data_IF_478472562461
#
_entry.id   IF_478472562461
#
_cell.length_a   1.000
_cell.length_b   1.000
_cell.length_c   1.000
_cell.angle_alpha   90.00
_cell.angle_beta   90.00
_cell.angle_gamma   90.00
#
_symmetry.space_group_name_H-M   'P 1'
#
loop_
_entity.id
_entity.type
_entity.pdbx_description
1 polymer ?
#
# COMPACT_ATOMS: atom_id res chain seq x y z
N UNK A 1 22.82 -27.39 16.12
CA UNK A 1 21.80 -26.96 17.01
C UNK A 1 21.20 -25.42 15.85
N UNK A 2 21.83 -24.62 15.38
CA UNK A 2 21.94 -23.35 14.67
C UNK A 2 20.70 -23.25 14.01
N UNK A 3 21.12 -24.41 13.03
CA UNK A 3 20.55 -24.98 11.66
C UNK A 3 19.05 -24.93 11.30
N UNK A 4 18.57 -26.13 12.09
CA UNK A 4 17.46 -26.58 12.68
C UNK A 4 16.60 -25.18 13.42
N UNK A 5 17.15 -24.22 14.03
CA UNK A 5 16.25 -23.78 14.74
C UNK A 5 15.82 -22.33 14.21
N UNK A 6 17.02 -21.95 13.27
CA UNK A 6 16.66 -21.16 11.99
C UNK A 6 16.01 -21.59 11.33
N UNK A 7 15.62 -23.07 10.88
CA UNK A 7 14.63 -23.51 9.66
C UNK A 7 13.29 -23.53 10.79
N UNK A 8 12.98 -23.94 11.45
CA UNK A 8 11.74 -24.00 12.06
C UNK A 8 11.12 -22.62 12.30
N UNK A 9 12.32 -21.81 12.49
CA UNK A 9 11.58 -19.95 12.20
C UNK A 9 11.65 -19.49 10.95
N UNK A 10 12.26 -20.04 10.24
CA UNK A 10 12.06 -19.61 8.85
C UNK A 10 10.44 -20.18 8.65
N UNK A 11 10.32 -21.50 8.90
CA UNK A 11 8.60 -22.03 8.28
C UNK A 11 7.71 -21.70 8.99
N UNK A 12 8.00 -20.96 10.54
CA UNK A 12 6.81 -20.82 11.47
C UNK A 12 6.59 -19.28 10.21
N UNK A 13 7.38 -18.54 10.28
CA UNK A 13 7.29 -17.40 9.73
C UNK A 13 6.54 -17.31 8.21
N UNK A 14 7.12 -18.13 7.53
CA UNK A 14 6.73 -18.84 6.36
C UNK A 14 5.23 -19.22 6.40
N UNK A 15 4.47 -20.05 7.45
CA UNK A 15 3.84 -20.24 7.31
C UNK A 15 2.72 -19.18 7.86
N UNK A 16 2.86 -18.39 8.52
CA UNK A 16 2.20 -17.26 9.47
C UNK A 16 2.06 -16.05 8.24
N UNK A 17 3.12 -16.31 7.33
CA UNK A 17 2.77 -15.70 5.71
C UNK A 17 1.96 -16.23 4.79
N UNK A 18 1.75 -17.05 4.56
CA UNK A 18 0.59 -17.89 3.96
C UNK A 18 -0.65 -17.77 4.20
N UNK A 19 -0.44 -18.23 5.70
CA UNK A 19 -1.78 -18.74 6.32
C UNK A 19 -2.78 -17.17 7.39
N UNK A 20 -2.14 -15.94 7.57
CA UNK A 20 -2.56 -14.76 7.14
C UNK A 20 -4.43 -14.66 6.40
N UNK A 21 -5.09 -14.64 7.20
CA UNK A 21 -6.60 -14.46 6.52
C UNK A 21 -6.70 -12.81 5.49
N UNK A 22 -6.64 -13.24 4.23
CA UNK A 22 -6.77 -11.90 2.98
C UNK A 22 -7.68 -11.56 4.09
N UNK A 23 -7.68 -10.10 4.55
CA UNK A 23 -8.36 -9.21 5.47
C UNK A 23 -9.67 -8.64 4.74
N UNK A 24 -10.13 -8.64 3.47
CA UNK A 24 -10.80 -7.38 3.17
C UNK A 24 -12.14 -8.37 2.12
N UNK A 25 -13.19 -8.45 2.80
CA UNK A 25 -14.55 -8.97 2.52
C UNK A 25 -15.01 -7.85 1.25
N UNK A 26 -14.53 -6.86 1.47
CA UNK A 26 -14.83 -5.62 0.43
C UNK A 26 -14.43 -5.92 -0.99
N UNK A 27 -15.11 -6.31 -1.90
CA UNK A 27 -14.79 -5.58 -3.36
C UNK A 27 -14.88 -4.59 -3.81
N UNK A 28 -13.75 -3.59 -4.65
CA UNK A 28 -14.00 -2.34 -5.09
C UNK A 28 -14.61 -2.46 -6.08
N UNK A 29 -14.70 -1.08 -6.66
CA UNK A 29 -15.47 -1.06 -7.96
C UNK A 29 -14.93 -1.39 -8.92
N UNK A 30 -14.79 -2.19 -9.51
CA UNK A 30 -13.81 -3.14 -10.47
C UNK A 30 -13.72 -1.78 -12.42
N UNK A 31 -14.79 -1.49 -12.41
CA UNK A 31 -14.91 -0.54 -13.64
C UNK A 31 -14.85 0.51 -13.51
N UNK A 32 -14.27 1.17 -12.39
CA UNK A 32 -13.91 2.12 -12.50
C UNK A 32 -12.00 2.22 -11.77
N UNK A 33 -11.67 0.45 -11.28
CA UNK A 33 -10.82 0.61 -11.29
C UNK A 33 -9.59 0.45 -12.50
N UNK A 34 -10.66 -0.53 -13.71
CA UNK A 34 -10.26 -0.19 -14.86
C UNK A 34 -9.49 0.79 -15.71
N UNK A 35 -10.03 1.94 -15.34
CA UNK A 35 -9.35 3.42 -16.14
C UNK A 35 -7.92 3.89 -14.85
N UNK A 36 -8.01 2.76 -14.25
CA UNK A 36 -6.44 3.72 -13.16
C UNK A 36 -5.18 2.48 -13.29
N UNK A 37 -5.59 1.11 -14.01
CA UNK A 37 -4.57 0.14 -14.48
C UNK A 37 -3.16 1.07 -15.13
N UNK A 38 -2.40 0.57 -14.62
CA UNK A 38 -1.07 0.82 -14.91
C UNK A 38 -1.31 0.97 -16.32
N UNK A 39 -1.43 0.12 -17.36
CA UNK A 39 -1.27 0.21 -18.62
C UNK A 39 -2.56 1.51 -19.20
N UNK A 40 -3.69 1.47 -18.57
CA UNK A 40 -4.81 2.87 -19.06
C UNK A 40 -3.54 4.42 -19.01
N UNK A 41 -3.21 4.44 -17.63
CA UNK A 41 -2.57 5.58 -17.01
C UNK A 41 -1.10 5.86 -18.05
N UNK A 42 -0.58 4.98 -18.70
CA UNK A 42 0.46 4.64 -19.67
C UNK A 42 0.12 5.37 -20.69
N UNK A 43 -1.33 4.73 -21.32
CA UNK A 43 -1.53 5.37 -22.44
C UNK A 43 -1.92 6.74 -22.36
N UNK A 44 -2.95 6.90 -20.83
CA UNK A 44 -3.51 8.55 -20.99
C UNK A 44 -2.03 9.44 -20.51
N UNK A 45 -0.71 9.23 -20.23
CA UNK A 45 0.23 9.95 -19.79
C UNK A 45 1.45 9.90 -20.20
N UNK A 46 1.53 8.89 -21.00
CA UNK A 46 2.71 8.04 -21.57
C UNK A 46 3.54 6.89 -20.39
N UNK A 47 4.53 6.50 -21.36
CA UNK A 47 5.06 5.62 -20.57
C UNK A 47 6.63 6.02 -20.50
N UNK A 48 7.37 6.76 -20.76
CA UNK A 48 8.73 7.12 -20.52
C UNK A 48 9.25 7.67 -19.51
N UNK A 49 10.63 6.95 -18.92
CA UNK A 49 10.99 7.21 -17.29
C UNK A 49 11.68 8.52 -17.49
N UNK A 50 10.81 9.59 -17.72
CA UNK A 50 12.13 10.80 -18.07
C UNK A 50 11.55 11.86 -17.12
N UNK A 51 10.69 11.73 -16.03
CA UNK A 51 10.22 12.80 -14.95
C UNK A 51 11.24 13.00 -14.08
N UNK A 52 11.51 14.43 -13.85
CA UNK A 52 11.95 14.59 -11.92
C UNK A 52 10.80 14.22 -11.30
N UNK A 53 11.57 14.06 -9.78
CA UNK A 53 11.00 13.74 -8.46
C UNK A 53 10.05 15.12 -8.77
N UNK A 54 9.54 16.65 -8.95
CA UNK A 54 8.69 16.97 -9.00
C UNK A 54 7.08 16.71 -9.91
N UNK A 55 7.72 16.32 -10.64
CA UNK A 55 6.92 15.78 -12.25
C UNK A 55 6.36 14.75 -11.78
N UNK A 56 7.00 13.84 -11.18
CA UNK A 56 6.54 12.34 -10.51
C UNK A 56 5.45 12.44 -9.59
N UNK A 57 5.87 13.38 -8.43
CA UNK A 57 4.95 13.89 -7.56
C UNK A 57 3.57 14.72 -7.92
N UNK A 58 3.75 15.39 -9.65
CA UNK A 58 2.73 16.33 -9.88
C UNK A 58 1.53 14.94 -10.75
N UNK A 59 2.12 14.08 -11.77
CA UNK A 59 1.32 12.98 -12.33
C UNK A 59 0.69 12.19 -11.06
N UNK A 60 1.19 12.14 -10.10
CA UNK A 60 0.47 11.41 -9.15
C UNK A 60 -0.56 11.73 -8.69
N UNK A 61 -0.65 13.00 -8.53
CA UNK A 61 -1.65 14.31 -7.67
C UNK A 61 -2.46 14.31 -8.60
N UNK A 62 -2.37 14.34 -10.07
CA UNK A 62 -3.48 14.86 -11.02
C UNK A 62 -4.14 14.03 -11.46
N UNK A 63 -3.44 12.33 -11.60
CA UNK A 63 -4.38 11.22 -11.40
C UNK A 63 -5.01 10.51 -9.91
N UNK A 64 -4.96 11.01 -8.83
CA UNK A 64 -5.71 11.13 -7.87
C UNK A 64 -6.56 12.20 -7.97
N UNK A 65 -6.31 13.47 -8.25
CA UNK A 65 -7.29 14.48 -8.35
C UNK A 65 -8.52 13.72 -9.25
N UNK A 66 -8.18 13.12 -10.60
CA UNK A 66 -9.57 12.60 -11.43
C UNK A 66 -10.44 11.56 -10.96
N UNK A 67 -9.44 10.73 -10.02
CA UNK A 67 -9.84 9.64 -9.16
C UNK A 67 -10.85 10.34 -8.26
N UNK A 68 -10.75 11.28 -7.14
CA UNK A 68 -11.52 11.87 -6.70
C UNK A 68 -12.42 12.05 -7.07
N UNK A 69 -12.96 12.45 -8.66
CA UNK A 69 -14.06 12.85 -9.11
C UNK A 69 -14.98 11.95 -9.13
N UNK A 70 -14.25 10.94 -10.09
CA UNK A 70 -14.82 9.96 -9.99
C UNK A 70 -15.73 9.07 -8.47
N UNK A 71 -14.55 8.75 -7.50
CA UNK A 71 -15.28 8.04 -6.66
C UNK A 71 -16.26 8.54 -5.72
N UNK A 72 -16.04 10.13 -5.84
CA UNK A 72 -17.52 11.04 -5.28
C UNK A 72 -18.49 10.91 -5.75
N UNK A 73 -18.56 10.97 -7.24
CA UNK A 73 -20.30 10.30 -7.84
C UNK A 73 -20.41 8.94 -7.54
N UNK A 74 -19.40 8.01 -7.21
CA UNK A 74 -20.09 7.03 -7.03
C UNK A 74 -21.45 6.76 -5.92
N UNK A 75 -22.27 6.08 -6.53
CA UNK A 75 -23.73 5.68 -5.18
C UNK A 75 -22.91 4.53 -4.78
N UNK A 76 -22.21 4.21 -3.59
CA UNK A 76 -21.57 3.31 -3.12
C UNK A 76 -21.47 3.23 -1.99
N UNK A 77 -21.03 2.32 -0.83
CA UNK A 77 -21.04 2.59 0.52
C UNK A 77 -19.23 3.05 0.80
N UNK A 78 -19.56 3.46 1.71
CA UNK A 78 -17.87 4.11 2.11
C UNK A 78 -17.06 3.09 2.29
N UNK A 79 -16.83 2.46 2.65
CA UNK A 79 -15.78 1.32 2.84
C UNK A 79 -15.49 0.42 1.39
N UNK A 80 -16.39 0.60 0.47
CA UNK A 80 -17.03 0.17 -0.51
C UNK A 80 -15.18 1.33 -1.53
N UNK A 81 -16.05 2.56 -1.23
CA UNK A 81 -15.44 4.18 -1.75
C UNK A 81 -13.81 3.70 -1.56
N UNK A 82 -13.75 3.55 0.14
CA UNK A 82 -12.45 3.67 1.06
C UNK A 82 -11.14 2.80 0.10
N UNK A 83 -12.02 1.01 -0.13
CA UNK A 83 -11.20 0.36 -0.67
C UNK A 83 -11.09 0.72 -1.83
N UNK A 84 -12.02 1.50 -3.00
CA UNK A 84 -11.12 1.51 -4.52
C UNK A 84 -10.17 2.81 -4.61
N UNK A 85 -10.75 3.55 -3.59
CA UNK A 85 -9.66 4.62 -3.06
C UNK A 85 -8.36 3.96 -2.99
N UNK A 86 -7.89 3.13 -1.85
CA UNK A 86 -6.73 2.49 -1.76
C UNK A 86 -5.85 1.74 -2.85
N UNK A 87 -6.81 1.06 -3.46
CA UNK A 87 -6.49 0.46 -5.00
C UNK A 87 -6.04 1.43 -6.28
N UNK A 88 -6.94 2.48 -5.86
CA UNK A 88 -6.12 3.51 -6.93
C UNK A 88 -5.09 3.96 -6.63
N UNK A 89 -4.87 4.47 -5.30
CA UNK A 89 -3.52 5.05 -5.19
C UNK A 89 -2.63 4.13 -5.13
N UNK A 90 -2.52 3.24 -4.83
CA UNK A 90 -1.19 2.12 -5.08
C UNK A 90 -0.71 2.07 -6.57
N UNK A 91 -2.00 2.02 -7.55
CA UNK A 91 -1.82 1.70 -8.85
C UNK A 91 -0.93 3.41 -9.52
N UNK A 92 -1.69 4.37 -8.99
CA UNK A 92 -1.19 5.81 -9.39
C UNK A 92 -0.10 6.17 -9.03
N UNK A 93 0.64 5.26 -7.81
CA UNK A 93 1.76 5.75 -7.42
C UNK A 93 2.53 4.42 -8.05
N UNK A 94 2.18 3.24 -8.45
CA UNK A 94 3.06 2.40 -9.26
C UNK A 94 3.18 2.86 -11.12
N UNK A 95 1.94 3.55 -11.37
CA UNK A 95 2.24 4.31 -12.50
C UNK A 95 3.02 5.40 -12.58
N UNK A 96 3.17 6.36 -11.23
CA UNK A 96 3.97 7.40 -11.29
C UNK A 96 5.47 7.12 -10.91
N UNK A 97 5.87 6.23 -9.99
CA UNK A 97 7.02 5.94 -10.10
C UNK A 97 7.74 5.13 -11.25
N UNK A 98 7.09 4.07 -12.44
CA UNK A 98 7.67 4.22 -13.49
C UNK A 98 8.43 4.81 -14.65
N UNK A 99 7.31 6.33 -14.44
CA UNK A 99 7.78 7.62 -14.97
C UNK A 99 9.25 8.14 -14.19
N UNK A 100 9.60 8.23 -12.72
CA UNK A 100 10.41 8.46 -12.19
C UNK A 100 12.11 8.08 -12.49
N UNK A 101 12.72 9.32 -13.41
CA UNK A 101 14.08 9.39 -14.10
C UNK A 101 15.17 9.82 -12.80
N UNK A 102 14.52 10.05 -11.90
CA UNK A 102 15.59 10.67 -10.86
C UNK A 102 16.83 9.92 -10.54
N UNK A 103 17.46 9.02 -10.94
CA UNK A 103 18.28 8.18 -10.71
C UNK A 103 18.22 7.29 -11.85
N UNK A 104 19.45 7.15 -12.46
CA UNK A 104 19.94 6.61 -13.69
C UNK A 104 19.89 4.94 -13.07
N UNK A 105 19.13 3.90 -14.04
CA UNK A 105 18.80 2.29 -13.78
C UNK A 105 18.47 1.85 -12.36
N UNK A 106 18.44 1.15 -11.72
CA UNK A 106 17.86 -0.38 -10.97
C UNK A 106 17.45 1.04 -9.86
N UNK A 107 18.48 2.03 -9.23
CA UNK A 107 18.69 2.56 -8.28
C UNK A 107 17.86 3.99 -7.68
N UNK A 108 16.69 4.19 -8.31
CA UNK A 108 15.61 4.69 -8.41
C UNK A 108 14.37 3.85 -7.52
N UNK A 109 14.47 2.68 -8.36
CA UNK A 109 13.48 1.31 -7.99
C UNK A 109 13.77 1.23 -6.64
N UNK A 110 15.13 0.98 -6.30
CA UNK A 110 15.80 0.37 -5.02
C UNK A 110 15.46 1.11 -3.83
N UNK A 111 15.61 2.37 -4.12
CA UNK A 111 15.56 3.62 -2.80
C UNK A 111 13.78 3.95 -2.57
N UNK A 112 13.26 4.19 -3.67
CA UNK A 112 11.51 4.29 -3.34
C UNK A 112 11.64 2.61 -2.91
N UNK A 113 11.75 1.45 -3.23
CA UNK A 113 10.91 0.37 -2.87
C UNK A 113 11.48 0.36 -1.12
N UNK A 114 13.00 0.85 -0.77
CA UNK A 114 13.11 0.53 0.65
C UNK A 114 12.66 1.84 1.78
N UNK A 115 11.98 2.96 1.19
CA UNK A 115 11.26 3.99 1.63
C UNK A 115 9.95 3.63 1.95
N UNK A 116 9.91 2.70 0.71
CA UNK A 116 8.20 2.38 1.53
C UNK A 116 8.36 1.14 1.95
N UNK A 117 8.93 0.37 2.05
CA UNK A 117 8.88 -1.05 2.89
C UNK A 117 9.46 -0.29 4.65
N UNK A 118 9.95 0.55 4.48
CA UNK A 118 10.21 1.13 5.77
C UNK A 118 9.13 2.02 6.22
N UNK A 119 8.36 3.26 5.21
CA UNK A 119 7.34 3.97 5.71
C UNK A 119 6.07 3.39 6.14
N UNK A 120 5.72 2.13 4.95
CA UNK A 120 4.71 1.54 5.12
C UNK A 120 4.86 0.28 5.90
N UNK A 121 5.51 -0.71 6.25
CA UNK A 121 5.82 -1.73 7.36
C UNK A 121 6.62 -1.16 8.24
N UNK A 122 8.37 -1.20 7.90
CA UNK A 122 9.22 -0.88 9.37
C UNK A 122 9.11 -0.32 10.32
N UNK A 123 8.40 0.97 9.96
CA UNK A 123 8.34 2.02 11.28
C UNK A 123 7.20 1.40 11.83
N UNK A 124 6.15 0.61 11.40
CA UNK A 124 5.17 0.08 12.45
C UNK A 124 5.35 -1.44 13.46
N UNK A 125 6.53 -1.71 13.14
CA UNK A 125 6.43 -2.78 13.73
C UNK A 125 6.40 -2.82 15.20
N UNK A 126 7.09 -1.81 15.70
CA UNK A 126 6.75 -1.65 17.26
C UNK A 126 5.40 -1.67 17.88
N UNK A 127 4.40 -0.83 16.53
CA UNK A 127 3.48 -0.70 17.11
C UNK A 127 2.36 -1.82 16.99
N UNK A 128 2.88 -2.81 16.50
CA UNK A 128 2.31 -4.24 15.72
C UNK A 128 2.54 -5.22 16.74
N UNK A 129 3.96 -5.22 17.85
CA UNK A 129 4.64 -5.88 18.74
C UNK A 129 3.44 -5.59 19.78
N UNK A 130 2.86 -4.11 20.26
CA UNK A 130 2.55 -3.54 21.35
C UNK A 130 0.90 -3.81 20.92
N UNK A 131 0.19 -4.06 20.07
CA UNK A 131 -1.13 -4.59 19.90
C UNK A 131 -1.10 -6.43 19.84
N UNK A 132 -0.28 -6.77 19.75
CA UNK A 132 0.01 -8.27 19.13
C UNK A 132 -0.14 -8.85 20.86
N UNK A 133 1.08 -7.63 21.83
CA UNK A 133 0.94 -8.18 23.01
C UNK A 133 -0.22 -7.72 24.06
N UNK A 134 -1.06 -6.74 23.34
CA UNK A 134 -2.56 -6.50 24.19
C UNK A 134 -3.60 -7.33 23.69
N UNK A 135 -3.24 -8.13 22.62
CA UNK A 135 -4.62 -8.93 21.99
C UNK A 135 -3.93 -10.03 23.12
N UNK A 136 -2.89 -10.73 23.13
CA UNK A 136 -2.39 -12.18 23.74
C UNK A 136 -3.12 -11.82 25.24
N UNK A 137 -3.10 -10.37 25.37
CA UNK A 137 -3.00 -10.84 27.47
C UNK A 137 -4.51 -10.68 27.26
N UNK A 138 -5.29 -10.25 26.18
CA UNK A 138 -6.92 -9.90 26.32
C UNK A 138 -7.59 -11.65 25.67
N UNK A 139 -6.74 -11.69 25.20
CA UNK A 139 -7.45 -13.11 24.56
C UNK A 139 -6.90 -14.58 25.29
N UNK A 140 -6.19 -13.97 26.37
CA UNK A 140 -4.90 -15.16 27.14
C UNK A 140 -4.56 -15.94 26.22
N UNK A 141 -4.31 -16.01 25.10
CA UNK A 141 -2.85 -16.51 24.05
C UNK A 141 -2.75 -16.07 23.23
N UNK A 142 -1.50 -16.31 23.03
CA UNK A 142 -0.20 -15.77 22.39
C UNK A 142 -0.57 -15.60 21.05
N UNK A 143 -0.87 -13.99 20.38
CA UNK A 143 -0.85 -13.56 18.88
C UNK A 143 -0.04 -12.90 18.23
N UNK A 144 0.72 -13.03 17.27
CA UNK A 144 1.62 -12.56 16.13
C UNK A 144 0.77 -11.78 14.84
N UNK A 145 -0.48 -11.62 14.61
CA UNK A 145 -1.07 -11.24 13.86
C UNK A 145 -0.97 -9.80 13.03
N UNK A 146 -0.79 -8.94 14.02
CA UNK A 146 -0.59 -7.33 13.70
C UNK A 146 0.94 -7.59 12.90
N UNK A 147 2.18 -8.29 13.90
CA UNK A 147 3.36 -8.12 13.83
C UNK A 147 3.64 -9.32 12.22
N UNK A 148 2.68 -10.18 11.99
CA UNK A 148 2.73 -10.20 10.80
C UNK A 148 2.07 -9.54 9.36
N UNK A 149 1.60 -9.36 9.61
CA UNK A 149 0.73 -7.76 8.51
C UNK A 149 1.65 -7.24 8.35
N UNK A 150 2.43 -6.76 9.49
CA UNK A 150 3.72 -5.36 9.14
C UNK A 150 4.92 -6.02 8.71
N UNK A 151 5.06 -7.05 8.29
CA UNK A 151 6.23 -8.01 8.22
C UNK A 151 5.34 -8.40 6.16
N UNK A 152 4.70 -8.52 6.27
CA UNK A 152 3.78 -8.46 4.99
C UNK A 152 3.80 -7.34 4.33
N UNK A 153 2.97 -6.31 4.62
CA UNK A 153 3.17 -5.35 4.05
C UNK A 153 4.52 -5.07 3.81
N UNK A 154 5.59 -4.76 4.08
CA UNK A 154 7.03 -4.64 4.18
C UNK A 154 7.46 -5.38 2.79
N UNK A 155 7.12 -6.55 2.86
CA UNK A 155 7.16 -7.56 1.93
C UNK A 155 6.74 -7.00 0.42
N UNK A 156 5.36 -6.74 0.36
CA UNK A 156 4.93 -6.00 -0.47
C UNK A 156 5.48 -4.74 -1.23
N UNK A 157 5.51 -3.91 0.25
CA UNK A 157 6.18 -2.54 -0.78
C UNK A 157 7.90 -2.72 -1.16
N UNK A 158 8.43 -3.74 -0.46
CA UNK A 158 9.91 -4.07 -1.15
C UNK A 158 9.59 -4.70 -2.45
N UNK A 159 8.61 -5.62 -2.92
CA UNK A 159 9.01 -6.75 -3.90
C UNK A 159 7.29 -5.97 -4.62
N UNK A 160 7.48 -5.06 -4.72
CA UNK A 160 5.76 -5.02 -6.13
C UNK A 160 5.71 -5.76 -6.85
N UNK A 161 6.80 -6.04 -7.69
CA UNK A 161 6.39 -6.88 -9.03
C UNK A 161 6.23 -8.58 -9.18
N UNK A 162 6.61 -8.72 -7.22
CA UNK A 162 6.47 -10.60 -6.91
C UNK A 162 5.27 -10.78 -6.12
N UNK A 163 5.01 -9.41 -5.64
CA UNK A 163 3.64 -9.43 -4.51
C UNK A 163 2.10 -9.40 -5.58
N UNK A 164 2.30 -8.30 -6.42
CA UNK A 164 1.10 -7.77 -7.22
C UNK A 164 -0.04 -7.73 -6.14
N UNK A 165 0.63 -6.66 -4.99
CA UNK A 165 -0.51 -6.63 -4.08
C UNK A 165 -0.42 -5.10 -3.42
N UNK A 166 -1.14 -4.08 -2.62
CA UNK A 166 -1.20 -2.82 -2.79
C UNK A 166 0.33 -2.86 -1.53
N UNK A 167 1.08 -1.39 -1.98
CA UNK A 167 1.86 -1.22 -0.72
C UNK A 167 1.05 0.20 -0.52
N UNK A 168 0.53 0.64 0.99
CA UNK A 168 0.25 0.10 1.82
C UNK A 168 -1.22 -0.35 1.56
N UNK A 169 -1.51 -1.81 1.89
CA UNK A 169 -3.05 -2.38 1.52
C UNK A 169 -3.80 -1.79 2.85
N UNK A 170 -5.05 -1.79 2.07
CA UNK A 170 -6.47 -1.78 3.14
C UNK A 170 -6.47 -1.85 4.25
N UNK A 171 -6.37 -3.02 4.28
CA UNK A 171 -5.94 -3.89 5.63
C UNK A 171 -4.89 -3.28 6.51
N UNK A 172 -4.15 -2.81 6.05
CA UNK A 172 -3.31 -2.69 6.77
C UNK A 172 -2.98 -1.10 7.20
N UNK A 173 -3.84 -0.08 6.36
CA UNK A 173 -4.46 1.34 6.66
C UNK A 173 -5.51 1.37 8.10
N UNK A 174 -6.65 0.04 8.03
CA UNK A 174 -7.01 0.20 9.13
C UNK A 174 -6.87 -0.69 10.43
N UNK A 175 -6.11 -1.80 10.27
CA UNK A 175 -5.96 -2.79 11.34
C UNK A 175 -4.78 -2.09 11.95
N UNK A 176 -3.57 -1.74 11.16
CA UNK A 176 -2.38 -1.13 11.47
C UNK A 176 -2.23 0.28 12.35
N UNK A 177 -2.60 0.90 10.95
CA UNK A 177 -2.64 2.47 11.37
C UNK A 177 -3.82 3.40 11.89
N UNK A 178 -4.61 2.28 12.01
CA UNK A 178 -6.12 2.67 13.06
C UNK A 178 -6.92 3.98 11.98
N UNK A 179 -6.80 3.70 10.75
CA UNK A 179 -7.28 4.79 9.59
C UNK A 179 -8.91 4.32 9.51
N UNK A 180 -9.83 5.10 9.61
CA UNK A 180 -11.40 5.06 9.51
C UNK A 180 -11.56 4.93 7.98
N UNK A 181 -12.60 4.68 7.42
CA UNK A 181 -12.82 4.85 5.84
C UNK A 181 -12.75 6.05 5.65
N UNK A 182 -13.11 6.45 6.65
CA UNK A 182 -13.20 8.08 6.05
C UNK A 182 -12.20 8.86 5.85
N UNK A 183 -11.16 8.24 6.79
CA UNK A 183 -9.57 8.51 6.79
C UNK A 183 -9.42 8.35 5.37
N UNK A 184 -9.36 7.42 5.04
CA UNK A 184 -9.14 6.79 3.88
C UNK A 184 -9.27 7.59 2.73
N UNK A 185 -10.19 7.74 2.76
CA UNK A 185 -11.50 8.22 1.89
C UNK A 185 -10.91 9.93 1.55
N UNK A 186 -11.12 10.61 2.67
CA UNK A 186 -9.98 11.54 2.74
C UNK A 186 -8.52 11.98 2.48
N UNK A 187 -7.68 10.64 2.47
CA UNK A 187 -6.50 10.59 1.35
C UNK A 187 -6.78 10.75 0.19
N UNK A 188 -7.41 10.69 -0.63
CA UNK A 188 -7.69 10.43 -1.53
C UNK A 188 -8.17 11.83 -1.92
N UNK A 189 -8.31 12.67 -1.64
CA UNK A 189 -8.60 14.79 -1.40
C UNK A 189 -7.43 15.22 -1.74
N UNK A 190 -6.97 14.67 -0.45
CA UNK A 190 -5.75 15.16 -0.27
C UNK A 190 -4.21 14.67 -0.11
N UNK A 191 -3.74 15.25 -1.49
CA UNK A 191 -2.30 15.54 -1.06
C UNK A 191 -1.62 16.25 0.02
N UNK A 192 -0.37 16.38 0.14
CA UNK A 192 -0.08 17.00 0.66
C UNK A 192 -0.11 18.47 0.80
N UNK A 193 -0.19 19.64 1.58
CA UNK A 193 -0.95 21.16 1.52
C UNK A 193 -0.14 21.84 0.22
N UNK A 194 1.64 21.75 0.65
CA UNK A 194 2.08 22.22 -0.48
C UNK A 194 2.61 21.86 -1.75
N UNK A 195 1.38 21.07 -1.96
CA UNK A 195 1.35 20.58 -3.78
C UNK A 195 0.08 20.13 -4.55
N UNK A 196 -1.01 20.87 -3.01
CA UNK A 196 -2.54 20.71 -3.61
C UNK A 196 -2.88 22.15 -4.77
N UNK A 197 -1.96 23.06 -4.93
CA UNK A 197 -2.36 24.32 -5.75
C UNK A 197 -1.71 24.52 -6.71
N UNK A 198 -2.04 23.57 -7.91
CA UNK A 198 -2.16 23.49 -9.36
C UNK A 198 -3.39 23.43 -9.99
#
# INVERSE_FOLDING_TARGET
MNLFRTLIVTLCALFVMIHLPDEDNVEPVHDLLLNYQKETLKARYGDERSLNHSETRRIYNLVLSEAQKAIFTLHEDAGRKAYTCSKIRSQARQYARSRDGTYKGPLTEIVLQLRDGYVHGVKYLYRALQKDVSYSLALQRPTLLHTAMVVRQAYYCLAPTLSERECPSYAFLRVIRDKTDTDILESCVRSNRGFNDV
#
